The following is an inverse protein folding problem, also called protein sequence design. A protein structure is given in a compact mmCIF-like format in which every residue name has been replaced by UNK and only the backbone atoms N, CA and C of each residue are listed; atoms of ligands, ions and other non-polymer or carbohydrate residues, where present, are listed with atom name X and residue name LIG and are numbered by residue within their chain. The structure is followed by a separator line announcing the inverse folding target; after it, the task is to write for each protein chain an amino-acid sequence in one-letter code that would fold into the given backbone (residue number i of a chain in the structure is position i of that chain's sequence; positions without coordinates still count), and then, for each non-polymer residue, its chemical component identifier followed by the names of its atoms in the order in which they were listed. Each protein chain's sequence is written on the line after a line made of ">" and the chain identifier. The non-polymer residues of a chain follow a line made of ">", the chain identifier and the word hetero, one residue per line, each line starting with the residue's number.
data_IF_061322604195
#
_entry.id   IF_061322604195
#
_cell.length_a   1.000
_cell.length_b   1.000
_cell.length_c   1.000
_cell.angle_alpha   90.00
_cell.angle_beta   90.00
_cell.angle_gamma   90.00
#
_symmetry.space_group_name_H-M   'P 1'
#
loop_
_entity.id
_entity.type
_entity.pdbx_description
1 polymer ?
#
# COMPACT_ATOMS: atom_id res chain seq x y z
N UNK A 1 11.99 10.85 6.30
CA UNK A 1 11.93 10.95 5.03
C UNK A 1 10.99 10.17 4.70
N UNK A 2 9.65 10.95 3.86
CA UNK A 2 8.89 10.04 3.27
C UNK A 2 9.58 9.16 2.52
N UNK A 3 8.82 7.60 2.62
CA UNK A 3 9.01 6.58 1.50
C UNK A 3 8.90 6.76 0.03
N UNK A 4 10.02 6.95 -0.76
CA UNK A 4 9.30 6.74 -1.80
C UNK A 4 8.24 5.70 -2.06
N UNK A 5 7.49 4.80 -1.79
CA UNK A 5 6.69 4.20 -1.82
C UNK A 5 5.32 4.08 -1.21
N UNK A 6 5.62 5.64 -0.27
CA UNK A 6 4.38 5.86 0.31
C UNK A 6 3.23 6.16 -0.35
N UNK A 7 2.17 5.70 -0.76
CA UNK A 7 0.81 6.77 -1.47
C UNK A 7 0.68 7.73 -1.83
N UNK A 8 1.03 8.66 -1.04
CA UNK A 8 0.62 10.34 -0.89
C UNK A 8 1.63 10.56 -1.72
N UNK A 9 2.90 10.01 -2.27
CA UNK A 9 4.01 10.61 -3.51
C UNK A 9 2.89 10.14 -4.64
N UNK A 10 1.77 9.55 -4.78
CA UNK A 10 0.89 9.08 -6.13
C UNK A 10 0.33 10.18 -6.27
N UNK A 11 0.66 10.72 -8.13
CA UNK A 11 -0.88 11.91 -8.27
C UNK A 11 -1.82 11.28 -8.20
N UNK A 12 -2.02 10.47 -8.41
CA UNK A 12 -3.83 9.87 -8.52
C UNK A 12 -4.20 8.47 -8.37
N UNK A 13 -5.43 8.24 -7.88
CA UNK A 13 -5.89 6.48 -7.65
C UNK A 13 -5.63 5.78 -8.96
N UNK A 14 -6.08 6.39 -9.77
CA UNK A 14 -5.38 5.44 -10.73
C UNK A 14 -4.40 4.71 -11.10
N UNK A 15 -3.29 5.79 -11.09
CA UNK A 15 -2.04 5.59 -10.78
C UNK A 15 -1.62 4.31 -9.61
N UNK A 16 -2.36 5.04 -8.68
CA UNK A 16 -1.98 3.91 -7.33
C UNK A 16 -2.29 2.79 -8.04
N UNK A 17 -3.79 2.12 -8.04
CA UNK A 17 -3.70 0.80 -8.32
C UNK A 17 -3.04 0.44 -9.41
N UNK A 18 -2.43 0.52 -10.66
CA UNK A 18 -1.70 0.40 -11.51
C UNK A 18 -0.33 -0.27 -10.83
N UNK A 19 0.17 0.77 -9.90
CA UNK A 19 0.91 0.45 -9.15
C UNK A 19 1.18 -0.74 -8.28
N UNK A 20 0.39 -0.90 -7.61
CA UNK A 20 -0.59 -2.07 -6.59
C UNK A 20 -0.88 -3.06 -7.68
N UNK A 21 -1.17 -3.41 -8.82
CA UNK A 21 -1.26 -4.30 -9.43
C UNK A 21 0.20 -4.73 -10.39
N UNK A 22 1.17 -3.83 -10.92
CA UNK A 22 2.21 -4.02 -11.58
C UNK A 22 3.37 -4.60 -10.13
N UNK A 23 3.06 -4.12 -8.94
CA UNK A 23 3.40 -4.61 -8.11
C UNK A 23 3.36 -6.64 -7.00
N UNK A 24 2.30 -6.80 -7.44
CA UNK A 24 1.58 -8.24 -7.66
C UNK A 24 0.68 -8.18 -5.77
N UNK A 25 0.14 -6.94 -5.65
CA UNK A 25 0.27 -6.58 -4.50
C UNK A 25 -1.69 -6.59 -4.05
N UNK A 26 -2.44 -7.47 -5.27
CA UNK A 26 -3.36 -7.33 -5.28
C UNK A 26 -3.83 -8.99 -5.17
N UNK A 27 -4.58 -9.52 -4.04
CA UNK A 27 -5.29 -10.89 -3.82
C UNK A 27 -5.74 -11.53 -4.84
N UNK A 28 -5.89 -12.71 -4.75
CA UNK A 28 -6.77 -13.17 -5.56
C UNK A 28 -8.29 -12.60 -5.21
N UNK A 29 -8.94 -12.79 -4.05
CA UNK A 29 -9.63 -12.23 -3.84
C UNK A 29 -10.36 -10.91 -3.93
N UNK A 30 -9.21 -9.92 -4.67
CA UNK A 30 -8.94 -9.01 -4.83
C UNK A 30 -8.96 -7.91 -3.44
N UNK A 31 -8.54 -8.57 -2.30
CA UNK A 31 -8.25 -7.94 -1.63
C UNK A 31 -6.45 -7.48 -1.67
N UNK A 32 -6.10 -6.22 -0.84
CA UNK A 32 -4.85 -5.82 -0.71
C UNK A 32 -4.53 -5.25 0.71
N UNK A 33 -3.11 -5.44 0.94
CA UNK A 33 -2.89 -5.13 2.19
C UNK A 33 -1.72 -4.20 2.04
N UNK A 34 -1.98 -2.85 3.03
CA UNK A 34 -1.11 -2.08 2.42
C UNK A 34 -0.01 -1.68 4.03
N UNK A 35 0.88 -2.00 3.62
CA UNK A 35 2.02 -1.67 4.19
C UNK A 35 1.75 -0.54 4.99
N UNK A 36 2.42 -0.40 6.53
CA UNK A 36 2.65 0.85 7.18
C UNK A 36 3.76 0.65 8.07
N UNK A 37 4.67 1.81 6.88
CA UNK A 37 5.71 1.48 7.92
C UNK A 37 6.59 2.79 8.98
N UNK A 38 6.36 2.19 10.19
CA UNK A 38 6.93 3.34 11.67
C UNK A 38 7.85 2.16 12.69
N UNK A 39 7.93 2.75 14.12
CA UNK A 39 8.81 1.51 14.79
C UNK A 39 8.78 -0.16 14.56
N UNK A 40 7.03 -0.09 14.25
CA UNK A 40 6.54 -1.32 14.11
C UNK A 40 5.61 -1.88 12.77
N UNK A 41 6.12 -2.80 12.53
CA UNK A 41 5.48 -3.14 11.06
C UNK A 41 3.78 -3.46 11.06
N UNK A 42 3.24 -2.52 10.28
CA UNK A 42 1.48 -3.21 10.77
C UNK A 42 0.71 -2.72 9.23
N UNK A 43 0.16 -3.29 8.74
CA UNK A 43 -0.96 -3.30 7.62
C UNK A 43 -2.40 -2.60 7.73
N UNK A 44 -2.96 -1.80 6.92
CA UNK A 44 -4.13 -1.81 6.87
C UNK A 44 -4.69 -2.41 5.42
N UNK A 45 -5.82 -3.10 5.41
CA UNK A 45 -6.60 -4.17 4.40
C UNK A 45 -7.28 -3.20 3.85
N UNK A 46 -7.57 -3.41 2.39
CA UNK A 46 -8.27 -2.26 1.70
C UNK A 46 -8.83 -3.41 0.38
N UNK A 47 -9.48 -3.46 -0.77
CA UNK A 47 -9.88 -3.95 -1.57
C UNK A 47 -9.48 -3.03 -2.88
N UNK A 48 -9.43 -3.76 -4.26
CA UNK A 48 -9.43 -3.07 -5.67
C UNK A 48 -10.38 -2.08 -5.44
N UNK A 49 -11.91 -3.24 -5.54
CA UNK A 49 -13.43 -2.28 -5.42
C UNK A 49 -13.28 -1.15 -4.66
N UNK A 50 -12.37 -0.78 -3.67
CA UNK A 50 -12.62 0.38 -2.65
C UNK A 50 -12.52 1.59 -3.59
N UNK A 51 -10.78 1.24 -4.17
CA UNK A 51 -9.73 2.17 -4.49
C UNK A 51 -10.73 2.46 -6.15
N UNK A 52 -11.41 1.53 -6.61
CA UNK A 52 -12.27 2.31 -7.69
C UNK A 52 -12.99 3.01 -7.90
N UNK A 53 -13.97 2.41 -5.98
CA UNK A 53 -14.94 3.50 -6.09
C UNK A 53 -14.53 4.70 -5.71
N UNK A 54 -13.18 5.12 -5.26
CA UNK A 54 -13.05 6.30 -4.79
C UNK A 54 -12.37 6.91 -6.19
N UNK A 55 -11.42 6.33 -6.75
CA UNK A 55 -11.19 6.79 -8.24
C UNK A 55 -12.16 7.44 -8.87
N UNK A 56 -13.75 6.75 -8.88
CA UNK A 56 -14.57 6.79 -9.43
C UNK A 56 -15.66 8.36 -8.89
N UNK A 57 -15.28 8.33 -7.65
CA UNK A 57 -16.02 10.01 -6.31
C UNK A 57 -14.88 11.40 -6.88
N UNK A 58 -13.62 10.89 -7.64
CA UNK A 58 -13.26 12.36 -8.08
C UNK A 58 -12.15 12.86 -6.52
N UNK A 59 -12.36 12.00 -5.63
CA UNK A 59 -11.30 11.51 -4.89
C UNK A 59 -9.75 11.96 -4.50
N UNK A 60 -8.79 12.51 -4.08
CA UNK A 60 -7.51 12.38 -4.33
C UNK A 60 -7.10 11.26 -3.60
N UNK A 61 -5.89 11.02 -3.71
CA UNK A 61 -4.73 10.37 -2.96
C UNK A 61 -4.59 10.39 -2.16
N UNK A 62 -4.46 11.98 -1.12
CA UNK A 62 -4.82 12.43 0.16
C UNK A 62 -5.99 11.91 1.07
N UNK A 63 -7.25 11.93 0.44
CA UNK A 63 -8.36 11.22 0.75
C UNK A 63 -8.55 10.32 1.37
N UNK A 64 -7.80 9.35 0.68
CA UNK A 64 -7.89 7.81 0.78
C UNK A 64 -6.67 7.39 1.71
N UNK A 65 -5.49 8.41 1.48
CA UNK A 65 -4.60 8.29 3.05
C UNK A 65 -4.85 8.35 4.23
N UNK A 66 -6.00 9.77 4.05
CA UNK A 66 -7.24 9.67 5.32
C UNK A 66 -7.84 8.69 5.74
N UNK A 67 -8.92 8.53 4.92
CA UNK A 67 -9.48 7.36 5.44
C UNK A 67 -9.11 6.00 5.65
N UNK A 68 -8.19 5.52 5.05
CA UNK A 68 -7.14 4.73 5.03
C UNK A 68 -6.93 4.33 7.07
N UNK A 69 -6.49 5.64 7.30
CA UNK A 69 -5.86 5.97 9.06
C UNK A 69 -6.90 5.63 9.59
N UNK A 70 -8.44 6.47 9.24
CA UNK A 70 -9.72 6.34 10.64
C UNK A 70 -9.61 4.88 10.45
N UNK A 71 -9.68 4.04 9.13
CA UNK A 71 -10.43 2.45 9.10
C UNK A 71 -9.02 1.80 10.22
N UNK A 72 -7.74 2.50 10.03
CA UNK A 72 -7.03 1.32 11.21
C UNK A 72 -7.13 2.34 12.93
N UNK A 73 -8.26 2.83 13.36
CA UNK A 73 -8.11 3.38 14.53
C UNK A 73 -8.49 2.40 15.26
N UNK A 74 -8.66 1.10 15.08
CA UNK A 74 -8.79 -0.13 15.73
C UNK A 74 -7.31 -0.25 16.28
N UNK A 75 -6.14 0.35 15.88
CA UNK A 75 -4.77 0.17 16.60
C UNK A 75 -4.44 1.61 16.97
N UNK A 76 -4.03 1.29 18.61
CA UNK A 76 -3.15 2.44 19.27
C UNK A 76 -2.32 2.93 18.83
N UNK A 77 -2.36 4.07 17.55
CA UNK A 77 -1.31 4.52 16.41
C UNK A 77 -0.82 5.57 17.35
N UNK A 78 0.18 5.95 18.83
CA UNK A 78 0.64 6.45 19.46
C UNK A 78 1.12 7.82 18.14
N UNK A 79 1.16 9.19 18.62
CA UNK A 79 1.27 9.94 18.00
C UNK A 79 2.89 10.33 16.74
N UNK A 80 2.49 9.58 15.77
CA UNK A 80 3.74 9.48 14.85
C UNK A 80 3.00 9.59 12.85
N UNK A 81 3.99 10.41 12.21
CA UNK A 81 3.52 9.94 10.67
C UNK A 81 3.26 8.61 10.28
N UNK A 82 1.83 8.32 9.79
CA UNK A 82 2.35 6.97 9.27
C UNK A 82 2.27 6.92 7.60
N UNK A 83 3.30 6.26 7.35
CA UNK A 83 3.49 6.02 6.29
C UNK A 83 3.14 4.80 5.28
N UNK A 84 1.99 4.94 5.03
CA UNK A 84 1.44 3.27 4.20
C UNK A 84 1.70 4.01 2.90
N UNK A 85 2.49 2.32 2.17
CA UNK A 85 3.32 2.11 1.35
C UNK A 85 2.38 1.45 -0.03
N UNK A 86 2.94 1.39 -0.67
CA UNK A 86 2.45 0.44 -2.08
C UNK A 86 2.97 -1.19 -1.85
N UNK A 87 2.01 -1.97 -1.51
CA UNK A 87 2.79 -3.82 -1.09
C UNK A 87 3.44 -4.00 -2.49
N UNK A 88 4.66 -4.51 -1.89
CA UNK A 88 5.55 -4.58 -2.55
C UNK A 88 5.53 -6.57 -2.49
N UNK A 89 5.50 -7.35 -3.74
CA UNK A 89 6.07 -8.50 -3.86
C UNK A 89 7.69 -7.83 -3.16
N UNK A 90 7.73 -8.97 -2.23
CA UNK A 90 9.24 -8.88 -2.02
C UNK A 90 10.25 -9.09 -3.32
N UNK A 91 11.00 -8.42 -3.66
CA UNK A 91 11.86 -8.84 -4.83
C UNK A 91 12.21 -10.00 -4.77
N UNK A 92 11.88 -11.59 -5.28
CA UNK A 92 12.47 -12.52 -4.96
C UNK A 92 14.14 -12.40 -4.99
N UNK A 93 14.11 -12.87 -3.70
CA UNK A 93 15.73 -12.51 -3.42
C UNK A 93 15.94 -13.96 -3.92
N UNK A 94 16.47 -13.33 -5.22
CA UNK A 94 17.75 -14.51 -6.08
C UNK A 94 17.63 -15.55 -6.28
N UNK A 95 17.32 -15.39 -7.80
CA UNK A 95 17.97 -16.01 -8.66
C UNK A 95 19.32 -16.67 -8.69
N UNK A 96 19.94 -17.12 -7.15
CA UNK A 96 21.35 -17.33 -6.90
C UNK A 96 21.17 -18.79 -7.11
N UNK A 97 20.78 -19.14 -8.63
CA UNK A 97 21.66 -20.23 -9.18
C UNK A 97 23.47 -20.04 -9.48
N UNK A 98 23.88 -20.07 -8.14
CA UNK A 98 25.09 -20.30 -7.96
C UNK A 98 25.47 -21.35 -8.75
N UNK A 99 26.59 -21.93 -10.07
CA UNK A 99 26.92 -23.41 -9.91
C UNK A 99 27.13 -23.77 -8.57
N UNK A 100 26.62 -25.28 -8.56
CA UNK A 100 27.07 -26.16 -7.76
C UNK A 100 28.39 -26.73 -8.09
N UNK A 101 29.34 -26.41 -7.67
CA UNK A 101 30.80 -27.02 -8.11
C UNK A 101 31.56 -27.28 -6.94
#
# INVERSE_FOLDING_TARGET
>A
MVSKWNIKNIDNIKMLINMIQVAGGIEEDGSILLPIERKEQGFVKTSKDVLLKFEASGKSVSDLHDKLLEQSEDFDWSEGSVDIQIPRSVPDQLDEEGPLT
#
